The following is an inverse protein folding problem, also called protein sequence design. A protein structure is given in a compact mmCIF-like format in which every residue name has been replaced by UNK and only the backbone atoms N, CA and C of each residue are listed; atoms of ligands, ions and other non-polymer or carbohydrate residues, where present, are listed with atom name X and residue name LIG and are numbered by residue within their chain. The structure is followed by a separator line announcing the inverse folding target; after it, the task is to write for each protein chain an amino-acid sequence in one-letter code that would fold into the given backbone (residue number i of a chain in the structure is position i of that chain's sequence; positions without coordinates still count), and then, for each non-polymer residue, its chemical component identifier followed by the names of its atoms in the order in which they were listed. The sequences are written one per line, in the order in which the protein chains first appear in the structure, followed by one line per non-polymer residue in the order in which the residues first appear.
data_IF_408015443053
#
_entry.id   IF_408015443053
#
_cell.length_a   1.000
_cell.length_b   1.000
_cell.length_c   1.000
_cell.angle_alpha   90.00
_cell.angle_beta   90.00
_cell.angle_gamma   90.00
#
_symmetry.space_group_name_H-M   'P 1'
#
loop_
_entity.id
_entity.type
_entity.pdbx_description
1 polymer ?
#
# COMPACT_ATOMS: atom_id res chain seq x y z
N UNK A 1 2.32 -7.91 -18.94
CA UNK A 1 3.07 -9.18 -19.10
C UNK A 1 2.45 -10.19 -19.65
N UNK A 2 1.17 -10.90 -19.07
CA UNK A 2 0.48 -11.82 -19.61
C UNK A 2 -0.23 -11.48 -21.04
N UNK A 3 -0.95 -10.17 -21.58
CA UNK A 3 -1.05 -9.87 -22.60
C UNK A 3 0.17 -9.34 -23.62
N UNK A 4 1.35 -9.64 -23.21
CA UNK A 4 2.48 -9.37 -24.16
C UNK A 4 2.83 -10.89 -24.74
N UNK A 5 2.91 -11.93 -23.86
CA UNK A 5 3.27 -13.54 -23.69
C UNK A 5 2.14 -13.91 -24.56
N UNK A 6 0.88 -13.76 -24.64
CA UNK A 6 0.15 -14.34 -25.36
C UNK A 6 -0.18 -16.07 -24.51
N UNK A 7 -0.62 -16.95 -25.35
CA UNK A 7 -0.54 -18.59 -25.22
C UNK A 7 0.83 -18.92 -24.18
N UNK A 8 1.65 -18.41 -24.16
CA UNK A 8 3.28 -18.23 -23.02
C UNK A 8 2.51 -18.12 -21.88
N UNK A 9 2.24 -17.03 -21.60
CA UNK A 9 1.90 -16.79 -20.45
C UNK A 9 0.64 -17.35 -19.32
N UNK A 10 0.08 -18.35 -19.92
CA UNK A 10 -0.70 -19.44 -19.25
C UNK A 10 -0.23 -20.97 -19.01
N UNK A 11 1.39 -20.89 -19.67
CA UNK A 11 2.10 -22.42 -19.10
C UNK A 11 2.81 -22.30 -18.02
N UNK A 12 1.89 -22.84 -17.41
CA UNK A 12 3.39 -23.54 -16.16
C UNK A 12 4.75 -22.86 -16.17
N UNK A 13 5.47 -23.29 -17.09
CA UNK A 13 6.74 -23.09 -17.73
C UNK A 13 7.56 -21.38 -16.97
N UNK A 14 6.22 -20.51 -17.48
CA UNK A 14 7.20 -18.94 -17.42
C UNK A 14 6.71 -18.42 -15.80
N UNK A 15 7.38 -18.10 -14.90
CA UNK A 15 7.04 -17.88 -13.68
C UNK A 15 6.29 -16.07 -13.52
N UNK A 16 5.70 -15.93 -14.79
CA UNK A 16 5.36 -14.63 -15.14
C UNK A 16 3.32 -15.04 -14.33
N UNK A 17 3.31 -15.72 -14.50
CA UNK A 17 1.54 -16.28 -13.87
C UNK A 17 1.89 -16.71 -12.32
N UNK A 18 3.09 -17.32 -11.86
CA UNK A 18 3.56 -17.08 -10.10
C UNK A 18 3.20 -15.88 -10.12
N UNK A 19 3.63 -14.78 -10.56
CA UNK A 19 3.79 -13.21 -10.36
C UNK A 19 2.10 -12.87 -9.96
N UNK A 20 1.39 -12.73 -11.39
CA UNK A 20 0.28 -12.72 -11.45
C UNK A 20 -0.58 -13.02 -10.20
N UNK A 21 -0.48 -14.63 -9.89
CA UNK A 21 -1.25 -15.17 -8.52
C UNK A 21 -0.83 -14.15 -7.08
N UNK A 22 0.52 -13.77 -6.75
CA UNK A 22 1.05 -13.48 -5.71
C UNK A 22 0.72 -12.13 -5.81
N UNK A 23 0.50 -11.27 -7.13
CA UNK A 23 0.14 -9.69 -6.90
C UNK A 23 -1.55 -9.98 -6.72
N UNK A 24 -2.30 -11.00 -7.15
CA UNK A 24 -3.59 -10.97 -7.05
C UNK A 24 -3.97 -11.00 -5.20
N UNK A 25 -3.06 -11.85 -4.88
CA UNK A 25 -3.64 -11.44 -3.38
C UNK A 25 -3.13 -10.78 -2.39
N UNK A 26 -1.49 -9.81 -2.64
CA UNK A 26 -1.42 -8.60 -1.82
C UNK A 26 -2.63 -7.43 -2.26
N UNK A 27 -3.61 -7.58 -3.09
CA UNK A 27 -4.64 -6.99 -3.30
C UNK A 27 -5.98 -6.67 -2.48
N UNK A 28 -5.92 -8.12 -1.22
CA UNK A 28 -6.79 -8.71 -0.56
C UNK A 28 -6.57 -8.52 0.73
N UNK A 29 -4.78 -8.72 1.12
CA UNK A 29 -4.47 -8.48 2.15
C UNK A 29 -3.86 -7.62 2.99
N UNK A 30 -3.98 -7.00 4.08
CA UNK A 30 -3.81 -5.97 4.64
C UNK A 30 -4.85 -4.61 4.19
N UNK A 31 -5.94 -5.20 3.87
CA UNK A 31 -7.01 -3.99 3.33
C UNK A 31 -7.55 -4.48 2.07
N UNK A 32 -8.61 -4.15 1.31
CA UNK A 32 -9.14 -4.56 0.03
C UNK A 32 -9.03 -2.81 -0.99
N UNK A 33 -8.89 -2.75 -2.39
CA UNK A 33 -8.76 -1.99 -3.04
C UNK A 33 -9.88 -0.99 -2.33
N UNK A 34 -11.30 -1.42 -1.71
CA UNK A 34 -12.40 -0.37 -2.03
C UNK A 34 -11.94 0.20 -0.57
N UNK A 35 -11.67 -0.45 0.33
CA UNK A 35 -11.44 0.11 1.56
C UNK A 35 -10.23 1.15 1.70
N UNK A 36 -8.66 0.64 0.86
CA UNK A 36 -7.82 1.76 0.31
C UNK A 36 -8.51 3.29 -0.47
N UNK A 37 -9.21 2.83 -0.99
CA UNK A 37 -10.16 4.13 -1.75
C UNK A 37 -11.12 4.75 -0.63
N UNK A 38 -11.47 4.24 -0.30
CA UNK A 38 -12.51 4.86 1.03
C UNK A 38 -11.55 5.98 1.86
N UNK A 39 -10.69 5.11 2.24
CA UNK A 39 -9.53 5.94 3.62
C UNK A 39 -9.09 6.99 2.79
N UNK A 40 -8.20 6.67 1.51
CA UNK A 40 -7.80 8.12 0.83
C UNK A 40 -8.87 9.01 1.13
N UNK A 41 -10.34 8.18 0.41
CA UNK A 41 -11.35 10.01 0.38
C UNK A 41 -11.40 10.54 2.10
N UNK A 42 -11.53 9.62 2.53
CA UNK A 42 -12.01 10.23 4.06
C UNK A 42 -10.76 11.45 4.60
N UNK A 43 -9.40 10.82 4.03
CA UNK A 43 -8.08 11.43 4.32
C UNK A 43 -8.32 12.48 3.58
N UNK A 44 -8.56 12.69 2.65
CA UNK A 44 -8.56 14.02 1.21
C UNK A 44 -9.67 14.96 1.96
N UNK A 45 -10.77 14.53 2.09
CA UNK A 45 -12.04 15.38 2.50
C UNK A 45 -11.94 15.81 3.99
N UNK A 46 -11.05 15.73 4.65
CA UNK A 46 -10.77 15.83 6.28
C UNK A 46 -11.78 14.74 7.07
N UNK A 47 -12.52 13.99 6.68
CA UNK A 47 -13.38 13.16 7.47
C UNK A 47 -12.59 12.71 8.70
N UNK A 48 -11.20 12.41 8.38
CA UNK A 48 -10.22 11.32 9.21
C UNK A 48 -8.56 12.34 9.45
N UNK A 49 -8.67 12.07 10.72
CA UNK A 49 -7.35 12.78 11.05
C UNK A 49 -6.54 11.90 12.02
N UNK A 50 -4.84 11.80 11.70
CA UNK A 50 -4.37 11.23 12.24
C UNK A 50 -4.48 11.74 13.65
N UNK A 51 -4.39 10.31 14.62
CA UNK A 51 -4.06 10.63 16.18
C UNK A 51 -2.60 11.12 16.27
N UNK A 52 -2.61 11.84 17.27
CA UNK A 52 -0.98 12.09 18.22
C UNK A 52 -0.56 10.83 18.47
N UNK A 53 1.13 10.58 17.77
CA UNK A 53 1.39 9.10 18.25
C UNK A 53 2.31 9.49 19.67
N UNK A 54 1.60 8.14 20.66
CA UNK A 54 2.06 8.55 22.30
C UNK A 54 4.01 8.36 21.65
N UNK A 55 4.40 7.82 20.82
CA UNK A 55 5.83 7.72 21.07
C UNK A 55 5.96 8.39 19.13
N UNK A 56 6.33 9.37 19.03
CA UNK A 56 7.46 9.44 17.95
C UNK A 56 8.03 8.97 17.44
N UNK A 57 8.41 8.87 15.82
CA UNK A 57 9.77 8.12 15.73
C UNK A 57 10.53 9.57 15.66
N UNK A 58 11.99 9.03 16.23
CA UNK A 58 12.90 10.09 16.69
C UNK A 58 13.25 10.83 14.64
N UNK A 59 13.60 11.74 14.72
CA UNK A 59 14.06 12.61 13.54
C UNK A 59 15.29 12.21 13.00
N UNK A 60 15.12 12.04 11.66
CA UNK A 60 16.06 11.76 11.14
C UNK A 60 17.21 12.95 11.60
N UNK A 61 18.33 12.37 11.46
CA UNK A 61 19.84 13.31 11.43
C UNK A 61 19.63 14.47 10.32
N UNK A 62 19.40 15.74 11.23
CA UNK A 62 19.47 17.02 10.05
C UNK A 62 17.71 17.15 10.21
N UNK A 63 16.49 16.02 10.45
CA UNK A 63 15.15 16.63 10.33
C UNK A 63 14.90 17.24 11.34
N UNK A 64 15.19 18.53 12.14
CA UNK A 64 14.59 18.32 13.69
C UNK A 64 13.07 18.69 13.70
N UNK A 65 11.97 18.21 14.08
CA UNK A 65 10.63 18.15 14.01
C UNK A 65 10.77 18.97 15.60
N UNK A 66 9.78 20.00 15.84
CA UNK A 66 9.34 20.47 17.19
C UNK A 66 8.03 20.21 17.37
N UNK A 67 8.81 18.76 18.68
CA UNK A 67 8.01 18.66 19.74
C UNK A 67 6.62 18.98 19.69
N UNK A 68 5.32 18.84 19.19
CA UNK A 68 4.22 19.35 19.56
C UNK A 68 3.73 19.00 21.04
N UNK A 69 3.66 19.94 21.89
CA UNK A 69 3.53 19.53 23.25
C UNK A 69 2.23 19.36 23.71
N UNK A 70 1.98 18.23 24.86
CA UNK A 70 0.85 16.98 24.51
C UNK A 70 0.16 18.48 25.68
#
# INVERSE_FOLDING_TARGET
AIQIHGSYGFSNEYPVERFMRNARGSVIYEGTREIHQILQAEYALGYREDKVLSHPQPPAVGFEQETVPR
#
